data_IF_055463361826
#
_entry.id   IF_055463361826
#
_cell.length_a   1.000
_cell.length_b   1.000
_cell.length_c   1.000
_cell.angle_alpha   90.00
_cell.angle_beta   90.00
_cell.angle_gamma   90.00
#
_symmetry.space_group_name_H-M   'P 1'
#
loop_
_entity.id
_entity.type
_entity.pdbx_description
1 polymer ?
#
# COMPACT_ATOMS: atom_id res chain seq x y z
N UNK A 1 -25.43 28.85 4.76
CA UNK A 1 -24.06 29.00 3.73
C UNK A 1 -23.37 28.05 4.67
N UNK A 2 -22.77 28.34 5.91
CA UNK A 2 -21.76 27.35 6.99
C UNK A 2 -22.46 25.64 7.22
N UNK A 3 -23.43 26.08 7.37
CA UNK A 3 -23.87 24.22 7.29
C UNK A 3 -23.30 23.21 6.09
N UNK A 4 -23.45 23.58 4.47
CA UNK A 4 -22.71 23.18 3.59
C UNK A 4 -21.44 22.96 3.19
N UNK A 5 -20.98 23.76 4.03
CA UNK A 5 -18.99 23.97 3.91
C UNK A 5 -18.51 22.83 5.24
N UNK A 6 -19.50 23.31 6.33
CA UNK A 6 -18.83 22.01 7.67
C UNK A 6 -19.11 20.87 7.28
N UNK A 7 -20.43 20.66 6.21
CA UNK A 7 -20.42 19.20 6.23
C UNK A 7 -19.16 18.53 5.13
N UNK A 8 -19.05 19.38 3.73
CA UNK A 8 -17.57 19.58 2.85
C UNK A 8 -16.29 19.04 3.91
N UNK A 9 -16.14 19.77 4.53
CA UNK A 9 -14.79 19.92 5.61
C UNK A 9 -15.21 18.02 6.74
N UNK A 10 -16.16 18.10 6.79
CA UNK A 10 -16.39 16.50 7.47
C UNK A 10 -15.79 15.41 6.67
N UNK A 11 -16.30 15.64 4.72
CA UNK A 11 -16.76 14.64 4.18
C UNK A 11 -14.96 14.16 3.77
N UNK A 12 -14.18 15.84 3.79
CA UNK A 12 -12.77 15.92 3.20
C UNK A 12 -12.18 15.30 4.47
N UNK A 13 -12.36 15.41 5.20
CA UNK A 13 -11.41 14.73 7.25
C UNK A 13 -11.81 13.64 6.42
N UNK A 14 -13.06 12.81 6.93
CA UNK A 14 -13.45 11.68 6.83
C UNK A 14 -12.65 10.85 5.70
N UNK A 15 -12.41 11.35 4.24
CA UNK A 15 -11.72 10.91 2.78
C UNK A 15 -10.06 10.64 3.51
N UNK A 16 -9.70 12.23 4.34
CA UNK A 16 -8.45 11.51 4.40
C UNK A 16 -8.17 10.68 5.63
N UNK A 17 -8.57 10.94 6.60
CA UNK A 17 -8.25 9.43 7.75
C UNK A 17 -8.39 8.14 6.97
N UNK A 18 -9.34 8.04 6.21
CA UNK A 18 -9.44 6.54 5.56
C UNK A 18 -8.28 5.98 4.43
N UNK A 19 -7.99 7.42 3.82
CA UNK A 19 -6.58 7.47 3.15
C UNK A 19 -5.34 7.09 4.06
N UNK A 20 -5.19 7.81 5.30
CA UNK A 20 -4.07 7.60 6.26
C UNK A 20 -3.97 6.34 6.62
N UNK A 21 -4.91 5.87 6.82
CA UNK A 21 -5.63 4.38 7.48
C UNK A 21 -4.89 3.19 6.50
N UNK A 22 -5.69 3.02 4.94
CA UNK A 22 -5.39 2.37 3.60
C UNK A 22 -3.70 2.48 3.62
N UNK A 23 -3.00 3.46 3.98
CA UNK A 23 -1.57 3.89 3.81
C UNK A 23 -0.52 3.04 4.70
N UNK A 24 -1.20 2.99 5.92
CA UNK A 24 -0.81 2.36 7.18
C UNK A 24 -0.59 0.75 6.63
N UNK A 25 -2.09 0.49 6.46
CA UNK A 25 -2.60 -1.16 6.06
C UNK A 25 -1.46 -1.58 5.28
N UNK A 26 -0.80 -0.79 4.39
CA UNK A 26 -0.38 -0.70 3.13
C UNK A 26 1.01 -1.72 3.35
N UNK A 27 1.34 -0.53 4.89
CA UNK A 27 2.85 -1.09 5.01
C UNK A 27 2.70 -1.98 5.59
N UNK A 28 1.73 -2.98 5.94
CA UNK A 28 1.89 -4.49 6.58
C UNK A 28 2.73 -5.11 5.54
N UNK A 29 3.17 -6.14 6.37
CA UNK A 29 3.40 -7.28 5.21
C UNK A 29 2.32 -8.03 4.92
N UNK A 30 3.20 -8.41 3.46
CA UNK A 30 1.85 -9.18 2.59
C UNK A 30 1.97 -10.53 3.19
N UNK A 31 2.92 -10.78 3.40
CA UNK A 31 2.79 -12.62 3.63
C UNK A 31 3.81 -12.90 5.56
N UNK A 32 2.75 -12.33 6.60
CA UNK A 32 3.35 -12.28 8.15
C UNK A 32 4.40 -13.73 8.12
N UNK A 33 5.13 -13.23 8.95
CA UNK A 33 6.27 -14.46 9.22
C UNK A 33 5.49 -14.46 10.75
N UNK A 34 5.28 -16.43 10.93
CA UNK A 34 4.23 -16.77 12.11
C UNK A 34 5.63 -16.70 12.97
N UNK A 35 6.45 -17.59 12.82
CA UNK A 35 7.73 -17.98 13.76
C UNK A 35 8.61 -17.58 13.05
N UNK A 36 9.67 -16.95 13.76
CA UNK A 36 11.00 -16.87 13.57
C UNK A 36 12.41 -17.32 14.35
N UNK A 37 13.22 -17.41 14.16
CA UNK A 37 14.57 -18.28 15.03
C UNK A 37 15.01 -16.89 15.19
N UNK A 38 15.07 -16.68 16.84
CA UNK A 38 15.75 -15.72 17.49
C UNK A 38 17.87 -15.96 17.08
N UNK A 39 17.72 -17.31 16.78
CA UNK A 39 19.71 -17.73 16.83
C UNK A 39 19.87 -17.45 15.67
N UNK A 40 19.12 -17.60 14.64
CA UNK A 40 19.49 -17.23 12.81
C UNK A 40 19.08 -15.62 12.91
N UNK A 41 18.27 -14.77 13.35
CA UNK A 41 18.22 -13.53 13.57
C UNK A 41 18.32 -12.73 14.34
N UNK A 42 19.21 -11.89 14.04
CA UNK A 42 20.08 -11.09 15.77
C UNK A 42 19.84 -9.60 14.86
N UNK A 43 18.83 -9.07 15.11
CA UNK A 43 18.73 -7.59 14.37
C UNK A 43 18.93 -6.35 15.77
N UNK A 44 19.96 -5.73 15.33
CA UNK A 44 19.66 -4.51 16.16
C UNK A 44 18.81 -3.74 16.96
N UNK A 45 17.83 -3.49 16.44
CA UNK A 45 16.44 -2.74 16.75
C UNK A 45 15.11 -3.69 16.52
N UNK A 46 13.85 -3.15 17.34
CA UNK A 46 12.77 -3.69 16.76
C UNK A 46 12.21 -3.49 15.26
N UNK A 47 12.79 -2.18 14.97
CA UNK A 47 12.69 -1.61 13.79
C UNK A 47 13.04 -2.61 12.62
N UNK A 48 14.22 -2.96 12.97
CA UNK A 48 15.61 -3.54 11.89
C UNK A 48 14.75 -5.15 12.11
N UNK A 49 13.97 -5.41 12.55
CA UNK A 49 13.62 -6.83 12.82
C UNK A 49 12.38 -7.06 12.58
N UNK A 50 11.62 -6.15 12.24
CA UNK A 50 10.20 -5.93 11.86
C UNK A 50 10.50 -5.45 10.00
N UNK A 51 11.44 -5.34 9.67
CA UNK A 51 12.04 -4.87 8.26
C UNK A 51 12.60 -6.13 7.78
N UNK A 52 13.30 -6.95 8.53
CA UNK A 52 13.99 -8.33 8.35
C UNK A 52 12.88 -9.22 8.08
N UNK A 53 11.89 -9.54 8.69
CA UNK A 53 10.77 -10.91 9.14
C UNK A 53 9.49 -10.02 8.28
N UNK A 54 9.20 -9.13 8.11
CA UNK A 54 8.41 -8.58 6.82
C UNK A 54 8.00 -8.97 5.71
N UNK A 55 9.48 -9.14 5.21
CA UNK A 55 9.68 -9.24 3.45
C UNK A 55 8.59 -7.70 2.70
N UNK A 56 7.91 -8.33 1.87
CA UNK A 56 7.40 -7.60 1.17
C UNK A 56 5.99 -7.05 1.72
N UNK A 57 5.67 -6.00 1.51
CA UNK A 57 4.58 -4.92 2.11
C UNK A 57 3.55 -5.13 0.99
N UNK A 58 2.31 -5.33 1.50
CA UNK A 58 1.04 -5.18 1.37
C UNK A 58 0.68 -4.16 -0.50
N UNK A 59 1.35 -3.14 0.13
CA UNK A 59 1.14 -2.05 -1.09
C UNK A 59 2.37 -2.67 -2.27
N UNK A 60 3.30 -2.92 -1.63
CA UNK A 60 4.22 -3.87 -2.93
C UNK A 60 3.92 -4.96 -3.68
N UNK A 61 3.19 -5.73 -2.91
CA UNK A 61 2.53 -6.82 -3.71
C UNK A 61 1.63 -6.56 -4.31
N UNK A 62 0.28 -5.52 -3.57
CA UNK A 62 -0.30 -5.31 -4.95
C UNK A 62 0.34 -4.29 -6.20
N UNK A 63 0.93 -3.35 -5.91
CA UNK A 63 1.50 -2.72 -6.89
C UNK A 63 2.27 -3.93 -7.98
N UNK A 64 2.87 -4.46 -7.34
CA UNK A 64 3.23 -6.25 -8.56
C UNK A 64 2.29 -6.60 -9.13
N UNK A 65 1.34 -7.23 -8.39
CA UNK A 65 0.18 -7.86 -9.18
C UNK A 65 -0.43 -6.71 -10.09
N UNK A 66 -0.87 -5.34 -9.71
CA UNK A 66 -1.51 -4.86 -10.84
C UNK A 66 -0.16 -4.45 -12.03
N UNK A 67 0.78 -4.03 -11.62
CA UNK A 67 1.81 -3.95 -12.71
C UNK A 67 1.66 -5.29 -13.53
N UNK A 68 1.73 -6.41 -13.17
CA UNK A 68 1.62 -8.10 -13.74
C UNK A 68 0.13 -7.75 -14.70
N UNK A 69 -1.03 -7.51 -13.99
CA UNK A 69 -2.04 -7.18 -14.58
C UNK A 69 -1.83 -6.61 -16.31
N UNK A 70 -1.30 -4.95 -15.80
CA UNK A 70 -1.23 -3.96 -16.81
C UNK A 70 -0.40 -4.51 -17.96
N UNK A 71 1.28 -5.08 -17.78
CA UNK A 71 1.76 -5.78 -18.84
C UNK A 71 1.25 -6.85 -19.91
N UNK A 72 0.73 -8.05 -19.06
CA UNK A 72 -0.28 -8.81 -19.74
C UNK A 72 -1.19 -8.39 -20.53
N UNK A 73 -2.14 -7.37 -20.48
CA UNK A 73 -3.15 -7.01 -20.88
C UNK A 73 -2.53 -6.21 -22.25
N UNK A 74 -2.29 -5.05 -22.27
CA UNK A 74 -1.46 -3.94 -23.10
C UNK A 74 -0.20 -3.42 -22.81
N UNK A 75 0.97 -3.96 -23.15
CA UNK A 75 2.07 -3.53 -22.63
C UNK A 75 2.65 -2.41 -23.97
N UNK A 76 1.88 -2.33 -24.73
CA UNK A 76 2.11 -1.41 -25.80
C UNK A 76 1.39 -0.05 -25.22
N UNK A 77 0.66 0.13 -24.60
CA UNK A 77 -0.48 1.30 -24.10
C UNK A 77 1.27 1.90 -22.69
N UNK A 78 1.75 1.14 -22.28
CA UNK A 78 2.62 1.97 -21.69
C UNK A 78 3.70 2.81 -21.97
N UNK A 79 3.45 4.10 -21.84
CA UNK A 79 4.29 4.83 -22.23
C UNK A 79 5.98 5.34 -22.11
N UNK A 80 6.25 4.09 -20.60
CA UNK A 80 7.56 3.95 -20.15
C UNK A 80 7.33 3.55 -19.18
N UNK A 81 8.48 3.00 -18.23
CA UNK A 81 8.34 2.18 -17.42
C UNK A 81 8.23 3.14 -16.03
N UNK A 82 8.85 4.52 -16.00
CA UNK A 82 8.18 4.86 -15.10
C UNK A 82 6.99 5.06 -14.72
N UNK A 83 5.95 5.61 -15.66
CA UNK A 83 4.29 5.75 -15.77
C UNK A 83 4.04 3.81 -15.17
N UNK A 84 5.01 3.25 -15.55
CA UNK A 84 4.11 2.12 -15.55
C UNK A 84 4.17 1.49 -13.65
N UNK A 85 5.11 1.95 -13.58
CA UNK A 85 5.36 2.10 -11.63
C UNK A 85 4.49 2.91 -11.20
N UNK A 86 4.75 4.11 -11.54
CA UNK A 86 3.53 5.25 -10.85
C UNK A 86 2.20 4.71 -11.03
N UNK A 87 1.79 4.02 -11.91
CA UNK A 87 0.16 3.70 -12.26
C UNK A 87 -0.05 2.58 -11.58
N UNK A 88 0.65 1.54 -11.14
CA UNK A 88 0.91 0.44 -10.61
C UNK A 88 0.31 0.48 -8.91
N UNK A 89 1.55 1.67 -8.45
CA UNK A 89 1.30 1.68 -7.26
C UNK A 89 -0.02 2.66 -6.55
N UNK A 90 -0.44 3.41 -7.91
CA UNK A 90 -1.88 4.49 -7.67
C UNK A 90 -2.78 3.08 -7.54
N UNK A 91 -2.97 1.85 -8.57
CA UNK A 91 -3.85 1.14 -8.00
C UNK A 91 -3.67 0.57 -6.87
N UNK A 92 -2.36 -0.11 -6.38
CA UNK A 92 -2.44 -0.05 -5.11
C UNK A 92 -3.12 0.57 -3.82
N UNK A 93 -2.41 1.94 -3.49
CA UNK A 93 -3.03 2.65 -2.80
C UNK A 93 -4.38 2.74 -3.50
N UNK A 94 -5.26 2.72 -4.45
CA UNK A 94 -6.56 2.21 -4.60
C UNK A 94 -7.07 1.10 -3.85
N UNK A 95 -7.11 0.30 -4.04
CA UNK A 95 -7.32 -0.83 -3.44
C UNK A 95 -7.06 -1.19 -2.31
N UNK A 96 -5.51 -0.63 -1.74
CA UNK A 96 -5.81 -0.63 -0.01
C UNK A 96 -6.50 0.57 0.81
N UNK A 97 -7.07 1.48 0.06
CA UNK A 97 -8.30 2.15 -0.07
C UNK A 97 -10.07 1.46 0.04
N UNK A 98 -10.11 0.89 -0.99
CA UNK A 98 -11.13 -0.04 -1.14
C UNK A 98 -11.76 -0.72 -0.53
N UNK A 99 -10.41 -1.53 0.51
CA UNK A 99 -10.22 -2.42 1.74
C UNK A 99 -10.77 -1.87 2.95
N UNK A 100 -9.99 -1.12 3.09
CA UNK A 100 -10.24 -0.02 4.72
C UNK A 100 -12.23 1.19 4.35
N UNK A 101 -12.72 0.75 3.17
CA UNK A 101 -13.95 1.46 2.93
C UNK A 101 -15.55 0.44 3.55
#
# INVERSE_FOLDING_TARGET
>A
MDYMAAQMDRQIEGAQLRYDAAIEDGLQPAFPVADYDHQTFQPATVAESKRQLSGMTLRDYFAAKALQGMLAGDAERIASEDVAAMRAYKMADAMLAARSA
#
